data_IF_641919871620
#
_entry.id   IF_641919871620
#
_cell.length_a   1.000
_cell.length_b   1.000
_cell.length_c   1.000
_cell.angle_alpha   90.00
_cell.angle_beta   90.00
_cell.angle_gamma   90.00
#
_symmetry.space_group_name_H-M   'P 1'
#
loop_
_entity.id
_entity.type
_entity.pdbx_description
1 polymer ?
#
# COMPACT_ATOMS: atom_id res chain seq x y z
N UNK A 1 -14.77 6.54 1.34
CA UNK A 1 -13.38 5.50 0.28
C UNK A 1 -14.44 5.12 -1.18
N UNK A 2 -13.63 4.91 -2.10
CA UNK A 2 -14.19 4.76 -3.57
C UNK A 2 -13.15 4.38 -4.09
N UNK A 3 -13.64 2.37 -4.68
CA UNK A 3 -12.82 2.37 -5.15
C UNK A 3 -12.82 2.55 -6.94
N UNK A 4 -11.16 2.75 -7.21
CA UNK A 4 -11.20 2.83 -8.77
C UNK A 4 -12.11 1.99 -10.02
N UNK A 5 -12.94 2.94 -10.83
CA UNK A 5 -13.56 2.19 -12.06
C UNK A 5 -12.71 2.42 -13.34
N UNK A 6 -12.88 1.48 -14.29
CA UNK A 6 -12.66 1.71 -15.63
C UNK A 6 -12.43 3.09 -15.98
N UNK A 7 -13.64 4.23 -15.61
CA UNK A 7 -13.81 5.58 -15.99
C UNK A 7 -12.27 6.42 -15.15
N UNK A 8 -11.78 5.74 -14.51
CA UNK A 8 -11.08 6.53 -13.65
C UNK A 8 -9.29 6.02 -14.11
N UNK A 9 -9.28 5.44 -14.99
CA UNK A 9 -7.80 5.12 -15.89
C UNK A 9 -6.95 5.65 -15.93
N UNK A 10 -7.69 6.64 -16.74
CA UNK A 10 -7.04 7.74 -17.48
C UNK A 10 -6.18 8.62 -16.50
N UNK A 11 -7.17 9.11 -15.58
CA UNK A 11 -6.78 10.22 -14.79
C UNK A 11 -5.57 9.05 -13.79
N UNK A 12 -5.73 8.59 -13.04
CA UNK A 12 -4.82 7.70 -12.83
C UNK A 12 -3.63 7.67 -13.34
N UNK A 13 -3.93 6.93 -14.31
CA UNK A 13 -2.54 7.09 -15.24
C UNK A 13 -1.73 8.58 -15.17
N UNK A 14 -2.08 9.35 -15.54
CA UNK A 14 -1.51 10.98 -15.55
C UNK A 14 -0.91 11.00 -14.59
N UNK A 15 -1.72 10.85 -12.99
CA UNK A 15 -1.13 11.19 -12.11
C UNK A 15 0.23 10.22 -11.40
N UNK A 16 0.21 9.09 -12.35
CA UNK A 16 1.84 8.63 -12.12
C UNK A 16 2.65 9.37 -13.07
N UNK A 17 2.10 9.42 -14.12
CA UNK A 17 2.95 9.85 -15.42
C UNK A 17 3.28 11.27 -15.07
N UNK A 18 2.52 12.05 -14.35
CA UNK A 18 2.79 13.56 -13.96
C UNK A 18 4.19 13.10 -12.64
N UNK A 19 4.25 12.23 -11.81
CA UNK A 19 4.99 12.01 -11.25
C UNK A 19 6.34 10.41 -11.55
N UNK A 20 6.67 10.66 -12.52
CA UNK A 20 7.19 9.55 -12.67
C UNK A 20 8.83 9.59 -12.29
N UNK A 21 9.47 10.30 -12.14
CA UNK A 21 10.66 9.90 -11.08
C UNK A 21 10.51 9.71 -9.91
N UNK A 22 9.39 9.34 -9.24
CA UNK A 22 9.00 8.72 -7.66
C UNK A 22 8.30 7.28 -8.01
N UNK A 23 7.46 7.00 -9.39
CA UNK A 23 7.28 5.95 -9.74
C UNK A 23 7.68 5.68 -11.54
N UNK A 24 9.12 5.31 -11.56
CA UNK A 24 9.51 5.34 -12.99
C UNK A 24 9.48 3.72 -13.27
N UNK A 25 8.62 2.86 -12.77
CA UNK A 25 8.37 1.77 -12.94
C UNK A 25 6.93 1.24 -13.25
N UNK A 26 6.32 1.85 -13.22
CA UNK A 26 4.29 2.35 -13.02
C UNK A 26 4.11 1.57 -14.37
N UNK A 27 3.61 0.80 -14.63
CA UNK A 27 2.95 0.99 -16.33
C UNK A 27 1.62 1.01 -16.70
N UNK A 28 0.82 1.26 -16.97
CA UNK A 28 -0.67 1.67 -17.62
C UNK A 28 -1.52 0.26 -17.42
N UNK A 29 -0.45 -1.14 -18.12
CA UNK A 29 -0.89 -2.36 -17.84
C UNK A 29 -1.32 -3.33 -16.38
N UNK A 30 -0.45 -2.56 -15.39
CA UNK A 30 -0.52 -2.62 -14.44
C UNK A 30 -1.59 -1.88 -13.45
N UNK A 31 -2.00 -0.74 -13.74
CA UNK A 31 -2.86 -0.06 -12.92
C UNK A 31 -4.24 -0.53 -13.62
N UNK A 32 -4.64 -1.05 -15.16
CA UNK A 32 -5.33 -1.77 -15.49
C UNK A 32 -5.85 -2.96 -14.51
N UNK A 33 -4.77 -3.75 -14.79
CA UNK A 33 -4.90 -5.12 -13.81
C UNK A 33 -5.57 -4.76 -12.47
N UNK A 34 -5.18 -4.15 -11.81
CA UNK A 34 -5.57 -3.46 -10.67
C UNK A 34 -6.84 -2.95 -10.28
N UNK A 35 -7.01 -2.01 -11.22
CA UNK A 35 -8.71 -1.74 -11.32
C UNK A 35 -9.65 -3.11 -11.49
N UNK A 36 -9.48 -3.78 -12.57
CA UNK A 36 -10.19 -4.74 -13.04
C UNK A 36 -10.26 -5.71 -11.51
N UNK A 37 -9.33 -5.92 -10.72
CA UNK A 37 -9.54 -6.78 -9.91
C UNK A 37 -9.84 -6.01 -8.14
N UNK A 38 -10.27 -5.16 -8.36
CA UNK A 38 -10.81 -3.95 -7.25
C UNK A 38 -9.58 -3.87 -5.92
N UNK A 39 -8.12 -3.78 -6.19
CA UNK A 39 -7.14 -3.86 -6.03
C UNK A 39 -6.44 -2.32 -5.69
N UNK A 40 -8.08 -1.13 -6.34
CA UNK A 40 -6.98 -0.06 -6.44
C UNK A 40 -8.60 1.01 -5.75
N UNK A 41 -8.12 1.91 -5.21
CA UNK A 41 -8.58 2.81 -4.66
C UNK A 41 -8.38 4.27 -4.97
N UNK A 42 -9.52 4.76 -5.68
CA UNK A 42 -9.10 6.37 -6.21
C UNK A 42 -10.11 7.09 -5.83
N UNK A 43 -9.97 8.13 -4.48
CA UNK A 43 -11.06 8.85 -3.41
C UNK A 43 -10.49 10.24 -3.12
N UNK A 44 -10.86 11.34 -3.97
CA UNK A 44 -10.32 12.52 -3.07
C UNK A 44 -9.24 13.14 -3.52
N UNK A 45 -8.81 12.06 -4.97
CA UNK A 45 -7.22 12.61 -5.72
C UNK A 45 -6.59 11.76 -4.91
N UNK A 46 -6.36 10.70 -3.77
CA UNK A 46 -5.77 9.75 -3.71
C UNK A 46 -5.82 8.28 -3.73
N UNK A 47 -4.44 7.79 -4.35
CA UNK A 47 -4.62 6.68 -5.13
C UNK A 47 -4.45 5.39 -4.05
N UNK A 48 -4.69 4.54 -4.04
CA UNK A 48 -3.86 3.24 -3.66
C UNK A 48 -3.60 2.05 -4.05
N UNK A 49 -3.03 1.22 -4.49
CA UNK A 49 -2.75 -0.05 -5.00
C UNK A 49 -2.32 -1.24 -3.70
N UNK A 50 -3.04 -1.74 -3.58
CA UNK A 50 -3.13 -2.72 -2.90
C UNK A 50 -3.44 -4.20 -3.37
N UNK A 51 -2.70 -5.20 -2.52
CA UNK A 51 -3.29 -7.00 -2.49
C UNK A 51 -3.42 -7.29 -1.54
N UNK A 52 -4.15 -8.45 -1.86
CA UNK A 52 -4.72 -9.59 -0.71
C UNK A 52 -3.40 -10.90 -1.40
N UNK A 53 -2.36 -11.44 -0.42
CA UNK A 53 -1.90 -12.44 -0.72
C UNK A 53 -2.31 -14.00 -0.97
N UNK A 54 -2.65 -14.51 -2.15
CA UNK A 54 -2.80 -16.19 -2.22
C UNK A 54 -2.11 -17.02 -1.35
N UNK A 55 -0.98 -16.98 -1.28
CA UNK A 55 0.33 -17.71 -0.89
C UNK A 55 1.25 -17.01 0.42
N UNK A 56 2.61 -17.52 0.71
CA UNK A 56 3.53 -17.15 0.97
C UNK A 56 4.08 -16.27 0.68
N UNK A 57 5.03 -15.15 0.86
CA UNK A 57 5.79 -14.15 -0.35
C UNK A 57 6.79 -13.53 0.70
N UNK A 58 7.91 -13.92 0.53
CA UNK A 58 9.12 -13.06 1.08
C UNK A 58 8.96 -11.29 0.79
N UNK A 59 9.12 -11.03 2.82
CA UNK A 59 8.66 -8.98 1.89
C UNK A 59 10.16 -8.67 2.52
N UNK A 60 10.90 -9.38 3.21
CA UNK A 60 12.05 -8.46 4.10
C UNK A 60 12.79 -9.90 4.10
N UNK A 61 14.34 -9.29 5.15
CA UNK A 61 15.23 -10.30 4.90
C UNK A 61 14.89 -11.93 6.08
N UNK A 62 14.13 -11.47 6.85
CA UNK A 62 13.43 -12.67 7.66
C UNK A 62 11.99 -12.54 7.69
N UNK A 63 11.09 -11.61 6.90
CA UNK A 63 9.93 -11.23 7.33
C UNK A 63 9.15 -11.76 6.03
N UNK A 64 7.96 -13.04 5.83
CA UNK A 64 7.59 -13.80 4.96
C UNK A 64 5.80 -12.85 5.26
N UNK A 65 5.20 -12.78 4.42
CA UNK A 65 3.67 -12.53 4.08
C UNK A 65 2.98 -13.82 4.13
N UNK A 66 2.53 -13.58 4.80
CA UNK A 66 1.17 -15.21 4.92
C UNK A 66 -0.15 -15.05 3.67
N UNK A 67 -0.68 -16.20 3.10
CA UNK A 67 -2.04 -15.80 2.86
C UNK A 67 -2.98 -15.16 3.26
N UNK A 68 -3.51 -14.46 2.93
CA UNK A 68 -4.34 -13.45 3.50
C UNK A 68 -4.03 -12.01 3.93
N UNK A 69 -2.58 -11.70 4.54
CA UNK A 69 -2.12 -10.89 4.55
C UNK A 69 -1.94 -9.78 3.14
N UNK A 70 -2.31 -8.83 4.01
CA UNK A 70 -2.36 -7.36 2.68
C UNK A 70 -1.30 -6.80 2.41
N UNK A 71 -0.49 -6.38 1.26
CA UNK A 71 -0.05 -5.84 0.84
C UNK A 71 -0.01 -4.27 0.15
N UNK A 72 0.52 -3.71 0.94
CA UNK A 72 0.11 -1.77 0.23
C UNK A 72 0.89 -1.65 -0.54
N UNK A 73 1.00 -1.81 -2.03
CA UNK A 73 2.06 -1.37 -3.04
C UNK A 73 2.54 0.17 -2.76
N UNK A 74 0.97 0.89 -3.19
CA UNK A 74 1.61 2.31 -3.41
C UNK A 74 0.39 3.36 -2.86
N UNK A 75 0.73 3.83 -2.45
CA UNK A 75 -0.18 5.46 -1.86
C UNK A 75 -0.27 6.78 -2.24
N UNK A 76 -0.54 7.77 -2.97
CA UNK A 76 -0.02 8.55 -3.59
C UNK A 76 -1.04 9.94 -3.82
N UNK A 77 -0.52 10.82 -3.70
CA UNK A 77 -1.90 12.25 -4.09
C UNK A 77 -0.73 13.17 -4.24
N UNK A 78 -1.25 14.03 -5.34
CA UNK A 78 -0.56 15.79 -5.46
C UNK A 78 -0.92 16.56 -4.46
N UNK A 79 -2.05 15.93 -3.36
CA UNK A 79 -2.95 17.25 -2.52
C UNK A 79 -2.28 16.92 -1.05
N UNK A 80 -1.48 17.63 -0.49
CA UNK A 80 -0.75 17.45 0.72
C UNK A 80 -1.78 18.55 2.29
N UNK A 81 -3.10 17.65 2.08
CA UNK A 81 -3.64 18.46 3.29
C UNK A 81 -4.21 17.55 4.28
N UNK A 82 -3.69 16.29 4.29
CA UNK A 82 -4.12 15.40 5.49
C UNK A 82 -5.22 14.45 4.93
N UNK A 83 -5.32 14.88 3.62
CA UNK A 83 -5.95 13.77 2.81
C UNK A 83 -5.72 11.85 2.37
N UNK A 84 -4.24 11.99 2.42
CA UNK A 84 -3.80 11.13 2.29
C UNK A 84 -3.93 9.98 3.74
N UNK A 85 -4.23 10.42 4.83
CA UNK A 85 -4.01 9.75 5.93
C UNK A 85 -5.09 9.53 6.15
N UNK A 86 -6.15 10.56 5.47
CA UNK A 86 -8.06 10.39 6.12
C UNK A 86 -8.23 8.62 5.02
N UNK A 87 -7.85 8.89 4.15
CA UNK A 87 -7.85 7.88 3.30
C UNK A 87 -7.45 6.39 3.66
N UNK A 88 -5.91 6.74 3.67
CA UNK A 88 -5.24 5.24 4.27
C UNK A 88 -5.85 4.69 5.51
N UNK A 89 -6.63 5.60 6.75
CA UNK A 89 -7.77 5.06 7.59
C UNK A 89 -8.74 4.42 7.26
N UNK A 90 -9.36 4.75 6.24
CA UNK A 90 -10.50 4.30 5.87
C UNK A 90 -10.55 3.34 5.14
N UNK A 91 -9.15 3.00 4.65
CA UNK A 91 -8.54 1.70 3.66
C UNK A 91 -8.19 0.52 5.16
N UNK A 92 -7.29 1.31 6.22
CA UNK A 92 -7.22 0.37 6.82
C UNK A 92 -8.46 -0.56 7.82
N UNK A 93 -9.83 0.33 7.83
CA UNK A 93 -10.85 0.19 8.61
C UNK A 93 -11.71 -1.00 7.21
N UNK A 94 -11.41 -0.58 5.96
CA UNK A 94 -12.08 -1.69 5.06
C UNK A 94 -11.48 -3.04 5.22
N UNK A 95 -10.17 -2.99 5.03
CA UNK A 95 -9.49 -4.10 5.69
C UNK A 95 -9.65 -5.35 6.66
N UNK A 96 -10.32 -3.77 7.76
CA UNK A 96 -10.56 -5.08 8.63
C UNK A 96 -12.19 -5.51 8.91
N UNK A 97 -12.40 -5.07 8.43
CA UNK A 97 -13.73 -5.54 7.37
C UNK A 97 -14.09 -7.09 6.73
N UNK A 98 -12.65 -6.95 5.88
CA UNK A 98 -12.90 -8.33 5.19
C UNK A 98 -12.69 -9.25 5.67
N UNK A 99 -13.55 -10.53 5.46
CA UNK A 99 -13.81 -11.39 6.30
C UNK A 99 -12.67 -12.39 6.12
N UNK A 100 -12.00 -12.64 4.24
CA UNK A 100 -11.11 -13.65 3.98
C UNK A 100 -9.61 -12.70 3.96
N UNK A 101 -9.65 -11.51 4.87
CA UNK A 101 -7.92 -10.82 5.12
C UNK A 101 -7.47 -10.95 6.52
N UNK A 102 -6.44 -11.14 6.93
CA UNK A 102 -6.04 -11.59 8.37
C UNK A 102 -6.00 -10.63 9.16
N UNK A 103 -5.94 -9.21 8.36
CA UNK A 103 -5.79 -7.99 8.88
C UNK A 103 -4.49 -7.37 9.19
N UNK A 104 -3.36 -8.33 8.99
CA UNK A 104 -2.22 -7.86 8.47
C UNK A 104 -1.93 -7.56 7.23
N UNK A 105 -1.73 -6.12 7.32
CA UNK A 105 -1.09 -4.86 6.22
C UNK A 105 0.47 -4.89 6.43
N UNK A 106 1.14 -5.29 5.12
CA UNK A 106 2.71 -4.98 4.97
C UNK A 106 2.97 -4.07 4.03
N UNK A 107 4.06 -3.36 3.82
CA UNK A 107 4.79 -2.80 2.73
C UNK A 107 6.03 -2.45 2.76
N UNK A 108 6.71 -2.17 1.94
CA UNK A 108 8.11 -1.93 1.27
C UNK A 108 8.27 -0.45 1.11
N UNK A 109 9.35 0.32 1.80
CA UNK A 109 9.50 1.60 1.06
C UNK A 109 11.21 1.72 1.32
N UNK A 110 11.75 2.76 0.61
CA UNK A 110 13.01 2.88 0.74
C UNK A 110 13.89 3.39 2.01
N UNK A 111 14.85 2.74 2.64
CA UNK A 111 15.29 3.28 3.44
C UNK A 111 15.57 5.41 3.76
N UNK A 112 15.85 5.36 2.89
CA UNK A 112 16.31 6.79 2.82
C UNK A 112 15.21 7.95 2.48
N UNK A 113 13.27 6.99 2.29
CA UNK A 113 12.71 7.93 2.06
C UNK A 113 11.77 7.93 3.48
N UNK A 114 12.37 9.17 4.29
CA UNK A 114 12.13 9.65 5.48
C UNK A 114 10.68 10.19 5.73
N UNK A 115 10.34 10.86 4.49
CA UNK A 115 9.27 11.49 4.39
C UNK A 115 7.49 10.41 4.40
N UNK A 116 8.22 8.78 3.73
CA UNK A 116 7.00 7.92 3.61
C UNK A 116 7.29 7.36 5.13
N UNK A 117 8.29 7.56 5.38
CA UNK A 117 8.35 6.57 6.75
C UNK A 117 7.45 7.31 7.93
N UNK A 118 8.17 8.57 7.80
CA UNK A 118 7.23 9.34 8.83
C UNK A 118 5.25 9.36 8.65
N UNK A 119 5.07 9.29 7.64
CA UNK A 119 3.88 8.95 7.38
C UNK A 119 3.29 7.91 7.94
N UNK A 120 3.71 6.92 7.30
CA UNK A 120 3.45 5.28 7.93
C UNK A 120 3.53 5.17 9.66
N UNK A 121 4.74 5.85 9.66
CA UNK A 121 5.02 5.95 11.66
C UNK A 121 4.26 6.66 12.11
N UNK A 122 3.06 7.50 11.50
CA UNK A 122 1.93 8.45 12.04
C UNK A 122 0.54 7.75 11.96
N UNK A 123 0.65 7.21 11.43
CA UNK A 123 -0.25 6.27 11.07
C UNK A 123 -0.50 4.72 11.47
N UNK A 124 0.07 4.66 12.41
CA UNK A 124 0.43 3.35 13.42
C UNK A 124 1.25 2.35 12.75
N UNK A 125 1.68 2.51 11.80
CA UNK A 125 2.76 1.50 11.10
C UNK A 125 3.76 1.11 11.80
N UNK A 126 4.65 -0.01 11.79
CA UNK A 126 6.05 0.02 12.34
C UNK A 126 7.21 -1.07 11.99
N UNK A 127 7.94 -0.17 11.93
CA UNK A 127 9.00 -0.93 11.53
C UNK A 127 9.59 -2.24 12.13
N UNK A 128 9.69 -3.28 11.19
CA UNK A 128 9.72 -4.74 11.48
C UNK A 128 11.02 -5.70 10.83
N UNK A 129 11.12 -5.30 9.85
CA UNK A 129 12.75 -5.54 8.61
C UNK A 129 13.10 -4.64 7.98
N UNK A 130 13.88 -5.20 7.45
CA UNK A 130 14.71 -4.54 6.32
C UNK A 130 14.69 -5.32 5.53
N UNK A 131 14.88 -4.81 4.30
CA UNK A 131 14.90 -5.83 3.05
C UNK A 131 16.09 -5.12 2.25
N UNK A 132 16.25 -5.55 0.39
CA UNK A 132 16.47 -4.93 0.04
C UNK A 132 16.27 -5.34 -1.41
N UNK A 133 16.55 -4.96 -2.89
CA UNK A 133 15.87 -4.86 -4.28
C UNK A 133 16.94 -4.48 -5.25
N UNK A 134 17.16 -4.95 -6.50
CA UNK A 134 18.06 -4.55 -7.37
C UNK A 134 19.37 -4.58 -7.18
N UNK A 135 19.35 -5.93 -6.86
CA UNK A 135 20.84 -7.02 -6.38
C UNK A 135 21.30 -6.12 -5.30
N UNK A 136 20.32 -5.67 -4.05
CA UNK A 136 21.07 -5.24 -2.60
C UNK A 136 21.32 -3.70 -3.03
N UNK A 137 21.18 -3.18 -4.39
CA UNK A 137 21.67 -1.70 -4.55
C UNK A 137 20.62 -0.73 -4.06
N UNK A 138 19.02 -1.25 -3.65
CA UNK A 138 18.36 -0.05 -2.73
C UNK A 138 18.29 -0.84 -1.38
N UNK A 139 18.46 -0.09 -0.50
CA UNK A 139 17.86 -0.71 0.66
C UNK A 139 16.60 -0.37 0.71
N UNK A 140 15.94 -0.85 1.91
CA UNK A 140 13.93 -0.91 2.27
C UNK A 140 14.06 -1.19 3.41
N UNK A 141 12.81 -0.76 4.04
CA UNK A 141 12.75 -0.99 5.96
C UNK A 141 11.32 -1.67 5.06
N UNK A 142 10.22 -2.74 5.69
CA UNK A 142 9.31 -3.03 6.12
C UNK A 142 8.47 -2.24 7.19
N UNK A 143 7.07 -2.21 6.67
CA UNK A 143 6.27 -1.51 7.89
C UNK A 143 4.94 -2.55 7.90
N UNK A 144 4.29 -2.60 8.91
CA UNK A 144 3.16 -3.56 9.43
C UNK A 144 2.37 -2.63 10.23
N UNK A 145 0.92 -3.04 10.03
CA UNK A 145 -0.07 -2.59 11.17
C UNK A 145 -1.15 -4.26 10.62
N UNK A 146 -1.46 -4.16 12.18
CA UNK A 146 -2.44 -5.68 11.98
C UNK A 146 -3.92 -4.70 12.83
N UNK A 147 -4.51 -4.83 11.74
CA UNK A 147 -6.38 -3.52 12.03
C UNK A 147 -7.42 -4.75 12.59
N UNK A 148 -6.94 -6.07 12.73
CA UNK A 148 -7.82 -6.35 13.19
C UNK A 148 -6.95 -7.19 14.92
N UNK A 149 -5.88 -6.77 15.01
CA UNK A 149 -5.34 -7.65 16.22
C UNK A 149 -6.40 -7.31 17.84
N UNK A 150 -7.45 -6.22 18.09
CA UNK A 150 -7.76 -6.12 18.97
C UNK A 150 -8.95 -7.14 19.50
N UNK A 151 -9.78 -7.58 18.54
CA UNK A 151 -11.21 -8.51 18.34
C UNK A 151 -10.85 -9.49 19.33
N UNK A 152 -10.25 -10.09 19.73
CA UNK A 152 -9.89 -11.50 20.36
C UNK A 152 -9.37 -11.40 22.12
N UNK A 153 -9.05 -10.02 22.03
CA UNK A 153 -8.28 -9.93 23.50
C UNK A 153 -9.26 -9.66 24.83
N UNK A 154 -10.25 -10.02 24.62
CA UNK A 154 -11.29 -9.29 25.64
C UNK A 154 -11.68 -10.64 26.84
#
# INVERSE_FOLDING_TARGET
MKFAVKDDFLEITQLFQNNIIMFPHIRMSYINSRIERNECIFSDGVVIIFQVYQDTVKIGNITKSQKSDCHLNQIFTEIHDGRASRILNQFFNYISLLPHASGVINLNVRSENNRAKKFYERNGMQLIDKTSWSDGKIEGDVYQINVKKNDGQH
#
